data_IF_186600384290
#
_entry.id   IF_186600384290
#
_cell.length_a   1.000
_cell.length_b   1.000
_cell.length_c   1.000
_cell.angle_alpha   90.00
_cell.angle_beta   90.00
_cell.angle_gamma   90.00
#
_symmetry.space_group_name_H-M   'P 1'
#
loop_
_entity.id
_entity.type
_entity.pdbx_description
1 polymer ?
#
# COMPACT_ATOMS: atom_id res chain seq x y z
N UNK A 1 -19.29 -3.22 -30.88
CA UNK A 1 -18.40 -4.61 -30.38
C UNK A 1 -17.35 -4.66 -29.97
N UNK A 2 -17.46 -5.25 -28.87
CA UNK A 2 -16.56 -5.31 -27.79
C UNK A 2 -15.88 -7.00 -27.46
N UNK A 3 -14.57 -7.09 -27.24
CA UNK A 3 -14.45 -8.31 -26.66
C UNK A 3 -14.45 -7.96 -25.14
N UNK A 4 -15.02 -8.98 -24.50
CA UNK A 4 -15.60 -9.13 -22.96
C UNK A 4 -14.78 -10.19 -22.19
N UNK A 5 -14.05 -9.65 -21.05
CA UNK A 5 -13.14 -10.70 -21.25
C UNK A 5 -13.13 -10.62 -19.52
N UNK A 6 -13.86 -12.06 -18.61
CA UNK A 6 -14.88 -12.31 -17.34
C UNK A 6 -13.76 -13.00 -16.72
N UNK A 7 -14.07 -12.69 -15.39
CA UNK A 7 -12.91 -13.71 -13.94
C UNK A 7 -14.06 -13.42 -13.17
N UNK A 8 -14.58 -14.64 -12.00
CA UNK A 8 -15.45 -14.46 -11.01
C UNK A 8 -14.11 -14.51 -10.08
N UNK A 9 -14.45 -13.87 -8.60
CA UNK A 9 -12.94 -13.92 -7.84
C UNK A 9 -14.16 -14.14 -6.38
N UNK A 10 -13.71 -15.09 -5.54
CA UNK A 10 -13.99 -15.35 -4.31
C UNK A 10 -12.81 -15.29 -3.29
N UNK A 11 -13.78 -15.28 -2.41
CA UNK A 11 -12.14 -15.03 -1.29
C UNK A 11 -11.77 -16.77 -0.67
N UNK A 12 -12.77 -17.49 -0.85
CA UNK A 12 -12.75 -19.11 -0.87
C UNK A 12 -11.25 -19.41 -1.65
N UNK A 13 -11.47 -18.79 -2.50
CA UNK A 13 -10.50 -19.24 -3.37
C UNK A 13 -9.09 -18.15 -3.71
N UNK A 14 -9.32 -17.41 -2.64
CA UNK A 14 -8.40 -16.85 -2.29
C UNK A 14 -7.53 -17.36 -0.82
N UNK A 15 -8.44 -17.68 -0.24
CA UNK A 15 -7.59 -18.31 1.05
C UNK A 15 -8.16 -19.73 1.49
N UNK A 16 -7.48 -20.80 1.55
CA UNK A 16 -7.99 -21.69 1.72
C UNK A 16 -8.44 -22.14 3.29
N UNK A 17 -10.12 -22.46 2.83
CA UNK A 17 -10.91 -23.18 4.08
C UNK A 17 -10.71 -22.44 5.22
N UNK A 18 -10.95 -20.71 5.08
CA UNK A 18 -11.71 -19.68 5.91
C UNK A 18 -13.52 -20.44 6.35
N UNK A 19 -13.43 -21.08 7.41
CA UNK A 19 -14.93 -21.78 7.73
C UNK A 19 -15.27 -20.74 8.50
N UNK A 20 -14.87 -19.61 9.34
CA UNK A 20 -15.03 -18.87 10.83
C UNK A 20 -15.47 -17.73 10.50
N UNK A 21 -15.48 -16.88 8.98
CA UNK A 21 -15.27 -15.67 9.19
C UNK A 21 -16.42 -15.37 7.32
N UNK A 22 -16.78 -14.51 7.32
CA UNK A 22 -17.24 -14.12 5.95
C UNK A 22 -17.46 -12.41 6.06
N UNK A 23 -16.85 -12.16 4.48
CA UNK A 23 -16.75 -10.89 4.13
C UNK A 23 -17.89 -10.46 3.48
N UNK A 24 -18.52 -9.13 3.78
CA UNK A 24 -19.32 -8.72 2.68
C UNK A 24 -19.12 -7.02 2.33
N UNK A 25 -19.07 -6.68 1.22
CA UNK A 25 -19.24 -5.57 0.69
C UNK A 25 -20.19 -5.16 0.79
N UNK A 26 -20.61 -3.81 1.11
CA UNK A 26 -21.37 -2.72 1.71
C UNK A 26 -22.05 -2.69 0.74
N UNK A 27 -22.16 -2.87 -0.86
CA UNK A 27 -22.65 -2.28 -1.93
C UNK A 27 -24.13 -3.07 -2.48
N UNK A 28 -24.81 -2.39 -3.09
CA UNK A 28 -26.34 -3.38 -3.70
C UNK A 28 -25.81 -4.55 -4.55
N UNK A 29 -26.04 -5.83 -4.20
CA UNK A 29 -26.09 -6.75 -5.38
C UNK A 29 -26.29 -6.31 -6.61
N UNK A 30 -25.53 -7.10 -7.91
CA UNK A 30 -25.73 -6.51 -8.79
C UNK A 30 -25.85 -5.28 -9.48
N UNK A 31 -25.19 -4.38 -8.88
CA UNK A 31 -24.78 -2.97 -9.26
C UNK A 31 -23.12 -2.75 -9.84
N UNK A 32 -23.29 -2.55 -10.74
CA UNK A 32 -21.91 -2.62 -11.58
C UNK A 32 -21.80 -1.06 -11.08
N UNK A 33 -19.92 -1.29 -11.22
CA UNK A 33 -19.05 0.11 -11.04
C UNK A 33 -17.92 0.12 -11.47
N UNK A 34 -17.22 1.23 -11.81
CA UNK A 34 -15.97 0.79 -12.47
C UNK A 34 -14.76 1.03 -11.67
N UNK A 35 -13.56 0.08 -11.66
CA UNK A 35 -12.52 0.38 -10.87
C UNK A 35 -11.14 -0.05 -11.92
N UNK A 36 -10.12 0.79 -11.46
CA UNK A 36 -9.03 0.78 -12.62
C UNK A 36 -9.19 0.00 -14.03
N UNK A 37 -10.06 0.79 -14.66
CA UNK A 37 -10.78 0.56 -15.64
C UNK A 37 -11.42 -0.78 -15.70
N UNK A 38 -12.06 -1.50 -14.87
CA UNK A 38 -12.64 -2.79 -15.11
C UNK A 38 -14.26 -2.50 -14.25
N UNK A 39 -14.95 -3.00 -15.06
CA UNK A 39 -16.62 -3.43 -14.51
C UNK A 39 -16.59 -4.45 -13.22
N UNK A 40 -16.67 -3.82 -11.87
CA UNK A 40 -16.89 -4.88 -10.77
C UNK A 40 -19.00 -5.33 -10.64
N UNK A 41 -18.83 -6.22 -10.62
CA UNK A 41 -20.38 -6.53 -9.55
C UNK A 41 -20.44 -7.62 -8.86
N UNK A 42 -20.82 -7.34 -7.92
CA UNK A 42 -21.00 -7.82 -6.47
C UNK A 42 -21.65 -9.17 -6.59
N UNK A 43 -21.77 -9.92 -6.24
CA UNK A 43 -22.53 -11.03 -6.52
C UNK A 43 -23.17 -11.74 -4.61
N UNK A 44 -24.20 -11.44 -4.32
CA UNK A 44 -24.41 -11.92 -2.66
C UNK A 44 -24.96 -13.39 -2.84
N UNK A 45 -24.55 -14.17 -1.83
CA UNK A 45 -25.27 -15.98 -1.64
C UNK A 45 -26.55 -15.44 -0.74
N UNK A 46 -27.38 -16.18 -1.17
CA UNK A 46 -28.53 -15.95 -0.45
C UNK A 46 -29.53 -17.59 0.28
N UNK A 47 -28.27 -18.50 0.06
CA UNK A 47 -28.81 -20.05 0.74
C UNK A 47 -28.85 -19.63 2.34
N UNK A 48 -29.96 -20.52 3.26
CA UNK A 48 -29.85 -20.13 4.29
C UNK A 48 -28.94 -21.29 5.21
N UNK A 49 -28.34 -21.99 4.47
CA UNK A 49 -27.37 -22.96 5.38
C UNK A 49 -24.96 -22.61 5.02
N UNK A 50 -25.52 -22.00 3.72
CA UNK A 50 -23.70 -21.76 3.68
C UNK A 50 -23.40 -20.67 3.97
N UNK A 51 -22.53 -20.00 4.52
CA UNK A 51 -21.99 -18.97 4.95
C UNK A 51 -20.91 -18.70 3.65
N UNK A 52 -21.38 -17.80 2.81
CA UNK A 52 -19.93 -17.61 1.77
C UNK A 52 -19.67 -16.32 1.96
N UNK A 53 -19.11 -15.24 1.60
CA UNK A 53 -18.51 -14.10 1.70
C UNK A 53 -18.89 -13.57 -0.14
N UNK A 54 -19.07 -12.63 -0.10
CA UNK A 54 -19.79 -12.04 -1.43
C UNK A 54 -18.40 -12.52 -2.59
N UNK A 55 -19.18 -13.14 -3.73
CA UNK A 55 -18.06 -13.22 -5.29
C UNK A 55 -18.17 -11.79 -5.78
N UNK A 56 -16.94 -11.58 -6.58
CA UNK A 56 -17.51 -10.68 -7.25
C UNK A 56 -16.97 -11.16 -8.75
N UNK A 57 -17.99 -10.69 -9.58
CA UNK A 57 -17.27 -10.49 -11.34
C UNK A 57 -16.99 -9.40 -11.92
N UNK A 58 -16.03 -9.56 -12.14
CA UNK A 58 -15.01 -8.44 -13.35
C UNK A 58 -14.79 -8.76 -14.51
N UNK A 59 -15.01 -7.28 -15.40
CA UNK A 59 -15.18 -7.22 -16.59
C UNK A 59 -13.79 -6.51 -17.32
N UNK A 60 -13.25 -6.91 -18.20
CA UNK A 60 -12.62 -6.00 -18.81
C UNK A 60 -13.18 -6.02 -20.41
N UNK A 61 -13.54 -4.75 -20.71
CA UNK A 61 -13.97 -4.75 -22.34
C UNK A 61 -13.14 -3.96 -23.22
N UNK A 62 -12.63 -4.34 -24.46
CA UNK A 62 -11.59 -3.89 -25.24
C UNK A 62 -12.09 -4.14 -27.04
N UNK A 63 -11.52 -3.19 -27.78
CA UNK A 63 -11.72 -3.71 -29.00
C UNK A 63 -11.36 -4.01 -29.69
N UNK A 64 -9.50 -4.14 -28.88
CA UNK A 64 -8.87 -5.12 -29.63
C UNK A 64 -8.72 -6.68 -28.59
N UNK A 65 -8.58 -7.84 -29.42
CA UNK A 65 -8.80 -9.05 -28.62
C UNK A 65 -7.05 -8.95 -28.81
N UNK A 66 -7.38 -9.13 -26.99
CA UNK A 66 -5.42 -8.80 -26.11
C UNK A 66 -6.48 -9.73 -24.55
N UNK A 67 -5.98 -10.77 -24.83
CA UNK A 67 -6.58 -11.61 -23.36
C UNK A 67 -5.07 -11.58 -22.27
N UNK A 68 -3.95 -11.50 -22.83
CA UNK A 68 -2.99 -10.62 -21.82
C UNK A 68 -2.84 -9.57 -20.97
N UNK A 69 -3.41 -8.96 -22.07
CA UNK A 69 -4.04 -7.75 -21.30
C UNK A 69 -4.87 -7.67 -20.17
N UNK A 70 -6.04 -8.09 -21.16
CA UNK A 70 -6.94 -7.93 -20.16
C UNK A 70 -6.90 -8.61 -18.59
N UNK A 71 -5.89 -9.90 -18.80
CA UNK A 71 -5.80 -10.93 -17.90
C UNK A 71 -4.88 -9.56 -16.45
N UNK A 72 -4.13 -9.04 -16.97
CA UNK A 72 -3.37 -7.86 -15.98
C UNK A 72 -3.83 -6.89 -15.89
N UNK A 73 -5.11 -6.31 -16.64
CA UNK A 73 -5.94 -4.95 -16.15
C UNK A 73 -6.57 -5.39 -15.02
N UNK A 74 -7.51 -6.65 -15.42
CA UNK A 74 -8.16 -7.26 -14.20
C UNK A 74 -7.36 -7.57 -12.87
N UNK A 75 -6.31 -8.31 -12.75
CA UNK A 75 -5.53 -8.59 -11.75
C UNK A 75 -5.38 -7.52 -10.96
N UNK A 76 -4.73 -6.33 -11.84
CA UNK A 76 -4.50 -4.97 -11.46
C UNK A 76 -5.86 -4.47 -10.37
N UNK A 77 -6.73 -4.28 -11.01
CA UNK A 77 -7.89 -3.78 -11.07
C UNK A 77 -8.65 -4.61 -9.32
N UNK A 78 -8.01 -6.12 -9.05
CA UNK A 78 -8.57 -6.49 -8.26
C UNK A 78 -7.42 -6.09 -6.81
N UNK A 79 -6.23 -6.01 -7.04
CA UNK A 79 -5.31 -5.89 -6.51
C UNK A 79 -6.24 -4.28 -5.98
N UNK A 80 -6.17 -3.38 -6.48
CA UNK A 80 -6.28 -2.01 -6.29
C UNK A 80 -8.09 -2.02 -5.36
N UNK A 81 -8.49 -2.90 -5.84
CA UNK A 81 -9.98 -3.65 -4.62
C UNK A 81 -9.62 -3.96 -3.63
N UNK A 82 -8.78 -4.84 -3.34
CA UNK A 82 -8.07 -5.47 -2.48
C UNK A 82 -7.92 -4.24 -1.56
N UNK A 83 -6.91 -3.83 -1.69
CA UNK A 83 -6.06 -2.50 -1.13
C UNK A 83 -7.94 -1.62 -0.43
N UNK A 84 -8.45 -1.23 -0.99
CA UNK A 84 -10.05 -0.11 -0.90
C UNK A 84 -10.52 -0.81 0.17
N UNK A 85 -10.64 -2.62 -0.06
CA UNK A 85 -11.34 -3.00 0.70
C UNK A 85 -11.09 -4.06 2.31
N UNK A 86 -9.86 -3.89 1.74
CA UNK A 86 -9.01 -5.03 3.19
C UNK A 86 -9.34 -6.45 2.88
N UNK A 87 -10.17 -6.98 1.91
CA UNK A 87 -10.56 -8.41 2.00
C UNK A 87 -9.67 -9.06 0.77
N UNK A 88 -9.34 -10.14 1.47
CA UNK A 88 -8.39 -10.69 0.53
C UNK A 88 -9.03 -11.56 -0.37
N UNK A 89 -9.76 -10.85 -1.41
CA UNK A 89 -9.84 -11.42 -3.00
C UNK A 89 -8.56 -11.96 -4.02
N UNK A 90 -8.94 -12.97 -4.87
CA UNK A 90 -7.92 -13.54 -5.91
C UNK A 90 -8.47 -13.63 -7.45
N UNK A 91 -7.42 -13.76 -8.25
CA UNK A 91 -7.99 -13.57 -9.84
C UNK A 91 -7.89 -14.95 -9.89
N UNK A 92 -7.07 -15.72 -9.24
CA UNK A 92 -6.84 -17.19 -9.83
C UNK A 92 -7.93 -18.13 -10.04
N UNK A 93 -8.67 -17.48 -11.19
CA UNK A 93 -9.90 -18.06 -11.72
C UNK A 93 -10.11 -18.20 -13.47
N UNK A 94 -10.49 -19.18 -13.97
CA UNK A 94 -10.63 -19.05 -15.54
C UNK A 94 -11.20 -18.35 -16.01
N UNK A 95 -10.25 -17.13 -16.62
CA UNK A 95 -10.78 -16.05 -17.37
C UNK A 95 -11.97 -16.73 -19.08
N UNK A 96 -13.23 -16.27 -18.25
CA UNK A 96 -13.93 -16.25 -19.78
C UNK A 96 -14.35 -15.51 -20.89
N UNK A 97 -14.03 -15.93 -22.32
CA UNK A 97 -14.13 -14.60 -23.25
C UNK A 97 -15.25 -14.62 -23.99
N UNK A 98 -15.87 -13.10 -24.87
CA UNK A 98 -16.99 -13.22 -25.36
C UNK A 98 -16.70 -11.76 -26.18
N UNK A 99 -17.93 -12.12 -27.00
CA UNK A 99 -18.22 -10.82 -28.08
C UNK A 99 -19.63 -9.91 -27.41
N UNK A 100 -19.40 -9.11 -26.99
CA UNK A 100 -20.94 -7.89 -26.96
C UNK A 100 -20.98 -7.05 -27.92
N UNK A 101 -22.12 -6.08 -27.61
CA UNK A 101 -22.52 -5.21 -28.08
C UNK A 101 -22.33 -3.91 -28.04
N UNK A 102 -22.70 -3.93 -26.19
CA UNK A 102 -22.42 -2.49 -25.31
C UNK A 102 -21.36 -3.11 -24.30
N UNK A 103 -21.14 -2.16 -23.63
CA UNK A 103 -20.71 -2.08 -21.82
C UNK A 103 -21.60 -1.35 -21.18
N UNK A 104 -21.69 -2.33 -20.14
CA UNK A 104 -22.89 -2.46 -18.78
C UNK A 104 -23.18 -0.44 -18.90
N UNK A 105 -24.19 -0.35 -18.65
CA UNK A 105 -24.61 0.76 -17.42
C UNK A 105 -24.80 1.31 -16.43
N UNK A 106 -23.55 1.64 -15.69
CA UNK A 106 -23.79 2.16 -14.60
C UNK A 106 -25.02 3.51 -13.99
N UNK A 107 -25.81 2.37 -13.41
CA UNK A 107 -27.09 3.73 -12.57
C UNK A 107 -27.04 4.07 -11.22
N UNK A 108 -26.28 5.42 -11.62
CA UNK A 108 -25.70 6.15 -9.95
C UNK A 108 -26.82 6.40 -9.32
N UNK A 109 -28.18 6.09 -9.40
CA UNK A 109 -29.45 6.59 -8.61
C UNK A 109 -29.32 5.24 -7.90
N UNK A 110 -28.92 3.87 -7.91
CA UNK A 110 -29.05 2.97 -6.94
C UNK A 110 -28.33 2.86 -5.63
N UNK A 111 -27.46 3.77 -5.53
CA UNK A 111 -26.34 3.95 -4.40
C UNK A 111 -25.95 4.93 -4.85
N UNK A 112 -26.29 6.43 -4.88
CA UNK A 112 -26.10 7.52 -5.09
C UNK A 112 -24.41 7.87 -4.48
N UNK A 113 -24.79 7.98 -3.00
CA UNK A 113 -23.73 8.66 -1.97
C UNK A 113 -22.26 7.34 -2.41
N UNK A 114 -22.56 5.87 -2.46
CA UNK A 114 -21.53 5.28 -2.17
C UNK A 114 -21.20 4.72 -3.94
N UNK A 115 -21.79 4.97 -5.24
CA UNK A 115 -21.26 5.30 -6.07
C UNK A 115 -20.69 6.50 -6.97
N UNK A 116 -20.70 7.65 -5.67
CA UNK A 116 -20.00 8.41 -6.01
C UNK A 116 -18.45 8.56 -5.37
N UNK A 117 -18.37 8.15 -4.56
CA UNK A 117 -17.37 7.70 -3.56
C UNK A 117 -16.39 6.76 -4.11
N UNK A 118 -16.96 5.78 -5.17
CA UNK A 118 -16.19 4.97 -6.21
C UNK A 118 -15.59 5.91 -7.08
N UNK A 119 -16.33 6.52 -8.03
CA UNK A 119 -15.70 7.40 -9.09
C UNK A 119 -14.67 8.35 -8.17
N UNK A 120 -14.94 9.17 -7.68
CA UNK A 120 -13.90 10.32 -6.87
C UNK A 120 -12.43 8.92 -6.85
N UNK A 121 -12.84 7.56 -6.11
CA UNK A 121 -11.87 6.98 -5.94
C UNK A 121 -11.36 6.27 -7.52
N UNK A 122 -12.11 6.44 -8.20
CA UNK A 122 -11.50 5.57 -9.80
C UNK A 122 -10.67 7.15 -10.75
N UNK A 123 -11.23 8.50 -10.14
CA UNK A 123 -10.56 9.26 -10.94
C UNK A 123 -9.70 9.80 -10.03
N UNK A 124 -8.95 9.58 -8.90
CA UNK A 124 -7.79 9.78 -7.73
C UNK A 124 -6.64 8.65 -8.81
N UNK A 125 -7.12 7.68 -8.93
CA UNK A 125 -6.38 6.45 -10.03
C UNK A 125 -5.77 6.35 -11.00
N UNK A 126 -6.47 6.96 -11.85
CA UNK A 126 -6.58 7.21 -12.94
C UNK A 126 -5.74 8.75 -13.02
N UNK A 127 -5.87 9.24 -12.18
CA UNK A 127 -4.14 10.62 -12.59
C UNK A 127 -3.31 10.17 -11.80
N UNK A 128 -2.96 8.86 -11.70
CA UNK A 128 -1.35 8.58 -11.22
C UNK A 128 -0.93 7.75 -12.68
N UNK A 129 -0.34 9.02 -13.39
CA UNK A 129 0.43 7.89 -14.47
C UNK A 129 1.78 7.69 -14.67
N UNK A 130 2.35 8.53 -14.22
CA UNK A 130 4.14 8.57 -14.36
C UNK A 130 4.69 7.73 -12.82
N UNK A 131 3.99 7.15 -11.88
CA UNK A 131 4.47 6.35 -10.90
C UNK A 131 3.32 5.03 -10.56
N UNK A 132 2.80 4.68 -12.16
CA UNK A 132 1.67 3.93 -12.36
C UNK A 132 2.72 2.40 -11.85
N UNK A 133 3.44 2.15 -12.36
CA UNK A 133 4.26 0.84 -11.87
C UNK A 133 4.76 0.66 -10.57
N UNK A 134 4.81 1.70 -10.29
CA UNK A 134 5.40 1.51 -8.77
C UNK A 134 3.60 1.47 -7.61
N UNK A 135 2.72 2.11 -7.95
CA UNK A 135 1.63 1.67 -7.59
C UNK A 135 0.91 0.31 -8.06
N UNK A 136 0.92 -0.15 -8.94
CA UNK A 136 0.69 -1.86 -9.13
C UNK A 136 1.47 -2.74 -8.34
N UNK A 137 2.62 -2.27 -8.85
CA UNK A 137 3.53 -3.39 -7.89
C UNK A 137 3.40 -3.34 -6.16
N UNK A 138 2.83 -2.10 -5.65
CA UNK A 138 2.78 -2.26 -4.20
C UNK A 138 1.36 -2.35 -3.78
N UNK A 139 0.23 -2.66 -4.52
CA UNK A 139 -0.75 -3.34 -4.72
C UNK A 139 -0.97 -4.70 -4.45
N UNK A 140 0.16 -5.30 -5.68
CA UNK A 140 0.67 -6.61 -5.32
C UNK A 140 0.78 -6.91 -4.15
N UNK A 141 1.91 -6.42 -3.88
CA UNK A 141 2.73 -6.37 -2.48
C UNK A 141 1.36 -6.42 -1.19
N UNK A 142 0.71 -5.66 -1.26
CA UNK A 142 -0.68 -5.25 -0.20
C UNK A 142 -1.40 -6.65 -0.32
N UNK A 143 -1.58 -6.98 -1.77
CA UNK A 143 -2.55 -8.29 -1.50
C UNK A 143 -2.48 -9.24 -1.47
N UNK A 144 -0.92 -9.62 -1.14
CA UNK A 144 -0.13 -10.62 -0.45
C UNK A 144 0.31 -10.69 0.69
N UNK A 145 0.26 -9.49 1.33
CA UNK A 145 0.43 -9.41 2.85
C UNK A 145 -1.10 -9.24 3.79
N UNK A 146 -2.23 -9.12 2.79
CA UNK A 146 -3.58 -9.23 3.28
C UNK A 146 -3.96 -10.13 3.33
N UNK A 147 -3.49 -11.52 1.85
CA UNK A 147 -3.63 -12.79 1.87
C UNK A 147 -2.63 -13.62 3.14
N UNK A 148 -1.62 -13.28 3.44
CA UNK A 148 -1.05 -13.97 4.12
C UNK A 148 -1.24 -13.56 5.97
N UNK A 149 -1.61 -12.42 6.41
CA UNK A 149 -2.73 -11.58 7.66
C UNK A 149 -3.62 -12.87 7.93
N UNK A 150 -4.59 -13.38 6.84
CA UNK A 150 -5.98 -14.19 7.23
C UNK A 150 -5.67 -15.55 6.83
N UNK A 151 -4.41 -15.97 5.98
CA UNK A 151 -4.03 -17.60 6.22
C UNK A 151 -3.58 -18.00 7.31
N UNK A 152 -2.36 -17.15 8.08
CA UNK A 152 -1.76 -16.94 8.90
C UNK A 152 -2.21 -16.29 10.36
N UNK A 153 -3.19 -16.10 10.58
CA UNK A 153 -3.58 -15.03 11.48
C UNK A 153 -2.40 -14.51 12.48
N UNK A 154 -2.91 -14.19 14.01
CA UNK A 154 -2.14 -13.32 14.52
C UNK A 154 -0.65 -14.29 14.91
N UNK A 155 -1.24 -15.50 14.99
CA UNK A 155 -0.22 -16.57 15.65
C UNK A 155 1.96 -17.13 14.38
N UNK A 156 1.54 -16.68 13.66
CA UNK A 156 2.48 -16.85 12.61
C UNK A 156 2.63 -15.44 11.05
N UNK A 157 2.23 -14.40 12.08
CA UNK A 157 1.92 -13.48 11.11
C UNK A 157 3.23 -12.80 10.58
N UNK A 158 4.60 -13.09 10.84
CA UNK A 158 5.43 -12.79 10.18
C UNK A 158 6.53 -12.58 8.35
N UNK A 159 5.82 -13.02 7.80
CA UNK A 159 5.58 -13.44 6.10
C UNK A 159 4.52 -12.12 5.87
N UNK A 160 3.66 -11.52 6.61
CA UNK A 160 2.36 -10.73 6.71
C UNK A 160 3.40 -9.15 7.12
N UNK A 161 3.79 -9.08 8.30
CA UNK A 161 4.71 -8.19 8.58
C UNK A 161 5.80 -8.06 7.55
N UNK A 162 6.22 -9.00 7.40
CA UNK A 162 7.88 -8.52 6.46
C UNK A 162 7.46 -8.15 4.79
N UNK A 163 6.02 -8.43 4.65
CA UNK A 163 5.26 -7.60 3.09
C UNK A 163 5.02 -6.25 3.38
N UNK A 164 4.61 -6.18 4.56
CA UNK A 164 3.82 -4.98 4.90
C UNK A 164 5.20 -3.80 5.03
N UNK A 165 6.11 -4.47 5.70
CA UNK A 165 7.71 -3.41 6.13
C UNK A 165 8.01 -3.25 4.70
N UNK A 166 8.33 -4.25 3.78
CA UNK A 166 8.68 -3.91 2.38
C UNK A 166 7.72 -2.89 1.59
N UNK A 167 6.67 -2.50 1.51
CA UNK A 167 5.82 -1.78 0.81
C UNK A 167 6.39 -0.75 1.06
N UNK A 168 6.14 -0.01 2.32
CA UNK A 168 6.98 1.27 3.23
C UNK A 168 8.49 1.61 3.36
N UNK A 169 9.22 0.28 2.82
CA UNK A 169 10.76 0.82 2.65
C UNK A 169 10.75 1.13 0.63
N UNK A 170 10.29 0.41 0.21
CA UNK A 170 9.88 0.39 -1.35
C UNK A 170 9.68 2.15 -1.34
N UNK A 171 8.71 2.26 -0.64
CA UNK A 171 7.96 3.77 -1.52
C UNK A 171 8.47 5.29 -0.46
N UNK A 172 9.07 4.75 1.09
CA UNK A 172 10.20 5.75 1.72
C UNK A 172 11.40 5.79 0.69
N UNK A 173 12.13 5.03 -0.16
CA UNK A 173 12.94 4.87 -0.48
C UNK A 173 13.28 5.44 -1.91
N UNK A 174 12.06 5.13 -2.75
CA UNK A 174 11.54 6.08 -3.92
C UNK A 174 11.74 7.54 -3.55
N UNK A 175 11.08 7.81 -2.63
CA UNK A 175 10.77 9.34 -2.39
C UNK A 175 12.31 9.85 -2.14
N UNK A 176 12.94 9.41 -1.07
CA UNK A 176 14.23 9.85 -1.10
C UNK A 176 15.00 9.77 -2.06
N UNK A 177 15.10 8.34 -3.03
CA UNK A 177 16.36 8.84 -4.11
C UNK A 177 15.47 9.96 -5.12
N UNK A 178 14.23 10.58 -5.30
CA UNK A 178 13.83 11.60 -5.81
C UNK A 178 14.38 13.00 -4.74
N UNK A 179 14.36 12.99 -3.82
CA UNK A 179 14.70 14.24 -3.53
C UNK A 179 16.19 14.49 -2.45
N UNK A 180 16.78 13.43 -2.45
CA UNK A 180 18.23 13.53 -1.58
C UNK A 180 19.16 14.46 -1.97
N UNK A 181 18.83 15.37 -3.04
CA UNK A 181 19.82 16.15 -3.85
C UNK A 181 19.54 17.57 -3.03
N UNK A 182 17.76 18.12 -2.89
CA UNK A 182 17.63 18.90 -1.84
C UNK A 182 17.27 18.87 -1.08
N UNK A 183 17.45 17.82 0.19
CA UNK A 183 17.35 17.85 1.58
C UNK A 183 19.17 18.80 2.09
N UNK A 184 18.39 19.46 2.59
CA UNK A 184 19.80 20.40 3.29
C UNK A 184 20.45 19.76 4.60
N UNK A 185 22.26 19.36 4.36
CA UNK A 185 22.70 18.83 5.18
C UNK A 185 23.04 19.33 6.02
N UNK A 186 22.71 20.65 6.95
CA UNK A 186 23.10 21.59 7.72
C UNK A 186 24.40 21.64 8.00
N UNK A 187 25.47 22.20 6.73
CA UNK A 187 26.21 22.77 6.41
C UNK A 187 26.76 23.50 7.51
N UNK A 188 25.55 24.81 7.23
CA UNK A 188 26.04 26.19 8.45
C UNK A 188 26.00 25.99 9.67
N UNK A 189 24.91 24.84 9.98
CA UNK A 189 24.42 24.41 11.23
C UNK A 189 25.97 23.49 12.13
N UNK A 190 26.23 22.70 11.69
CA UNK A 190 27.16 21.79 11.52
C UNK A 190 28.49 22.54 11.62
N UNK A 191 28.76 24.02 10.96
CA UNK A 191 30.13 24.81 10.65
C UNK A 191 29.81 25.87 12.07
N UNK A 192 28.64 26.17 12.71
CA UNK A 192 29.09 26.87 14.14
C UNK A 192 28.85 25.91 15.33
N UNK A 193 28.64 25.02 15.19
CA UNK A 193 28.67 23.86 16.12
C UNK A 193 30.29 23.54 16.29
N UNK A 194 30.93 23.48 15.63
CA UNK A 194 32.70 22.79 15.53
C UNK A 194 33.09 24.26 15.59
N UNK A 195 32.91 25.43 15.36
CA UNK A 195 33.34 26.20 15.99
C UNK A 195 33.56 26.68 17.58
N UNK A 196 31.92 26.35 17.86
CA UNK A 196 32.17 26.46 19.46
C UNK A 196 32.59 25.85 20.07
N UNK A 197 32.76 24.09 19.49
CA UNK A 197 34.10 23.44 19.78
C UNK A 197 35.20 23.50 20.07
N UNK A 198 35.39 23.84 18.57
CA UNK A 198 36.92 24.43 18.78
C UNK A 198 37.69 25.64 19.23
N UNK A 199 36.54 26.30 19.72
CA UNK A 199 36.95 27.91 20.48
C UNK A 199 36.68 27.63 22.08
N UNK A 200 35.98 27.11 22.57
CA UNK A 200 35.29 26.68 23.96
C UNK A 200 35.89 25.78 24.40
N UNK A 201 35.68 24.56 23.80
CA UNK A 201 36.28 23.32 24.42
C UNK A 201 38.00 22.57 24.30
N UNK A 202 38.78 23.46 22.99
CA UNK A 202 39.82 22.97 22.54
C UNK A 202 40.58 24.32 22.59
N UNK A 203 40.15 25.48 22.67
CA UNK A 203 40.82 26.76 22.61
C UNK A 203 42.00 27.06 21.62
N UNK A 204 41.47 26.48 20.51
CA UNK A 204 42.02 26.90 19.22
C UNK A 204 40.67 27.49 17.85
N UNK A 205 42.19 28.33 17.96
CA UNK A 205 41.91 29.18 16.17
C UNK A 205 41.79 28.23 15.13
N UNK A 206 40.48 28.53 14.57
CA UNK A 206 40.57 27.86 12.93
C UNK A 206 40.46 29.08 11.82
N UNK A 207 41.13 28.79 10.67
CA UNK A 207 40.77 29.52 9.59
C UNK A 207 39.22 28.80 9.08
N UNK A 208 38.43 29.98 8.25
CA UNK A 208 37.49 30.01 7.75
C UNK A 208 37.03 28.80 6.38
N UNK A 209 37.94 28.81 5.66
CA UNK A 209 38.46 27.65 4.94
C UNK A 209 38.58 25.78 5.22
N UNK A 210 39.12 26.08 6.66
CA UNK A 210 39.53 25.27 7.36
C UNK A 210 38.17 24.36 7.95
N UNK A 211 37.24 25.33 8.73
CA UNK A 211 36.13 25.36 9.07
C UNK A 211 34.80 24.84 8.24
N UNK A 212 35.15 25.54 6.98
CA UNK A 212 33.73 25.31 5.89
C UNK A 212 34.11 24.12 5.65
N UNK A 213 35.38 23.28 4.98
CA UNK A 213 36.37 21.73 4.58
C UNK A 213 35.28 20.81 6.12
N UNK A 214 35.86 21.12 7.28
CA UNK A 214 35.50 20.15 8.13
C UNK A 214 33.85 19.75 8.46
N UNK A 215 33.33 21.09 8.26
CA UNK A 215 31.69 21.44 8.39
C UNK A 215 31.24 20.33 7.21
N UNK A 216 32.12 20.62 5.88
CA UNK A 216 31.29 19.92 4.54
C UNK A 216 31.92 18.42 5.44
N UNK A 217 32.38 17.88 5.17
CA UNK A 217 33.18 16.68 5.58
C UNK A 217 31.88 15.48 6.76
N UNK A 218 31.72 16.54 7.79
CA UNK A 218 31.10 15.97 8.91
C UNK A 218 29.31 16.14 8.21
N UNK A 219 28.88 16.98 7.92
CA UNK A 219 27.68 17.57 7.86
C UNK A 219 27.16 16.16 6.52
N UNK A 220 27.87 15.91 5.64
CA UNK A 220 28.04 14.69 4.56
C UNK A 220 27.94 13.22 5.64
N UNK A 221 28.87 12.91 6.44
CA UNK A 221 28.99 12.24 7.19
C UNK A 221 28.00 11.83 8.19
N UNK A 222 26.88 12.78 8.75
CA UNK A 222 26.36 12.61 9.62
C UNK A 222 24.83 12.29 8.22
N UNK A 223 24.69 13.12 6.92
CA UNK A 223 23.69 12.75 6.19
C UNK A 223 23.76 11.33 5.92
N UNK A 224 24.85 11.03 5.60
CA UNK A 224 24.87 9.02 5.14
C UNK A 224 24.69 8.18 5.95
N UNK A 225 25.00 8.62 7.66
CA UNK A 225 24.08 7.86 8.56
C UNK A 225 22.83 7.36 8.49
N UNK A 226 22.86 8.81 8.95
CA UNK A 226 21.03 9.08 9.07
C UNK A 226 20.17 8.58 7.47
N UNK A 227 20.66 9.22 6.33
CA UNK A 227 19.74 8.14 5.43
C UNK A 227 20.68 7.23 4.76
N UNK A 228 20.90 6.46 5.40
CA UNK A 228 21.54 5.39 5.40
C UNK A 228 20.67 4.06 6.16
N UNK A 229 20.22 4.66 7.06
CA UNK A 229 18.79 4.01 8.06
C UNK A 229 17.80 3.96 7.54
N UNK A 230 17.10 2.90 7.70
CA UNK A 230 15.30 2.80 7.16
C UNK A 230 14.75 3.21 8.26
N UNK A 231 15.13 3.15 9.60
CA UNK A 231 14.02 3.97 9.97
C UNK A 231 14.07 5.45 9.96
N UNK A 232 15.67 6.30 10.25
CA UNK A 232 15.34 7.43 9.92
C UNK A 232 14.53 8.22 8.20
N UNK A 233 14.70 7.62 7.56
CA UNK A 233 14.27 7.77 6.20
C UNK A 233 12.69 7.08 5.99
N UNK A 234 11.93 6.60 6.84
CA UNK A 234 10.98 6.51 7.54
C UNK A 234 9.73 7.89 8.13
N UNK A 235 10.93 8.35 9.12
CA UNK A 235 10.83 9.06 10.22
C UNK A 235 10.66 10.54 9.21
N UNK A 236 11.54 10.51 8.24
CA UNK A 236 12.17 11.34 7.11
C UNK A 236 10.52 11.58 6.60
N UNK A 237 10.09 10.77 5.71
CA UNK A 237 8.61 10.80 4.81
C UNK A 237 7.76 11.06 5.61
N UNK A 238 7.74 10.51 6.81
CA UNK A 238 6.17 10.61 7.76
C UNK A 238 6.16 11.85 7.97
N UNK A 239 7.61 12.53 8.67
CA UNK A 239 7.49 14.14 9.11
C UNK A 239 7.20 14.68 7.65
N UNK A 240 8.00 14.87 6.33
CA UNK A 240 6.98 14.98 5.29
C UNK A 240 5.88 15.10 4.70
N UNK A 241 4.93 14.15 5.04
CA UNK A 241 3.91 13.94 4.64
C UNK A 241 2.95 14.06 5.74
N UNK A 242 3.49 14.90 6.89
CA UNK A 242 2.52 14.59 7.78
C UNK A 242 1.85 14.14 8.71
N UNK A 243 2.26 12.28 8.75
CA UNK A 243 1.48 11.40 9.36
C UNK A 243 2.41 10.71 10.59
N UNK A 244 1.21 11.01 11.56
CA UNK A 244 1.88 10.82 13.01
C UNK A 244 2.19 9.53 13.46
N UNK A 245 3.40 9.16 13.81
CA UNK A 245 4.15 7.87 14.15
C UNK A 245 4.89 8.65 15.35
N UNK A 246 4.79 7.15 16.31
CA UNK A 246 5.89 6.96 17.79
C UNK A 246 6.57 6.38 16.96
N UNK A 247 7.97 7.01 17.24
CA UNK A 247 9.08 6.77 17.01
C UNK A 247 9.75 5.02 17.65
N UNK A 248 9.20 5.18 18.96
CA UNK A 248 9.69 4.04 19.73
C UNK A 248 8.87 2.47 18.95
N UNK A 249 8.13 3.16 18.75
CA UNK A 249 7.25 1.72 17.84
C UNK A 249 8.05 1.40 16.34
N UNK A 250 8.42 2.45 15.64
CA UNK A 250 8.97 2.76 14.20
C UNK A 250 10.45 1.74 14.75
N UNK A 251 10.99 2.13 15.67
CA UNK A 251 12.07 1.82 16.13
C UNK A 251 11.99 -0.10 16.16
N UNK A 252 11.23 -0.53 17.19
CA UNK A 252 10.74 -1.60 17.43
C UNK A 252 10.72 -2.46 15.89
N UNK A 253 9.70 -2.11 14.86
CA UNK A 253 9.71 -2.78 13.48
C UNK A 253 10.51 -2.80 12.72
N UNK A 254 11.83 -1.81 12.45
CA UNK A 254 12.81 -1.68 11.89
C UNK A 254 13.45 -2.99 12.33
N UNK A 255 13.95 -3.19 13.87
CA UNK A 255 14.47 -4.41 14.82
C UNK A 255 13.73 -5.54 14.10
N UNK A 256 12.36 -5.53 14.30
CA UNK A 256 11.91 -6.88 13.49
C UNK A 256 12.04 -7.44 12.49
N UNK A 257 11.84 -6.29 11.66
CA UNK A 257 12.58 -6.74 10.15
C UNK A 257 13.52 -7.29 9.73
N UNK A 258 15.10 -6.29 10.65
CA UNK A 258 16.11 -6.67 10.76
C UNK A 258 16.36 -8.25 11.22
N UNK A 259 15.48 -8.62 12.29
CA UNK A 259 15.52 -9.94 12.80
C UNK A 259 14.92 -11.08 11.90
N UNK A 260 14.29 -10.72 10.94
CA UNK A 260 13.33 -11.78 10.01
C UNK A 260 14.30 -11.91 9.05
N UNK A 261 15.01 -10.73 8.56
CA UNK A 261 16.22 -10.85 7.42
C UNK A 261 16.88 -11.42 7.74
N UNK A 262 17.43 -12.42 8.74
CA UNK A 262 18.43 -12.98 9.23
C UNK A 262 18.06 -14.38 9.38
N UNK A 263 16.69 -14.70 9.26
CA UNK A 263 16.37 -15.80 9.58
C UNK A 263 15.80 -16.05 11.34
N UNK A 264 16.44 -15.34 11.95
CA UNK A 264 16.46 -15.24 13.42
C UNK A 264 14.71 -15.02 14.17
N UNK A 265 13.92 -16.11 14.88
CA UNK A 265 13.18 -16.12 15.95
C UNK A 265 12.62 -14.94 16.52
N UNK A 266 11.14 -13.91 16.01
CA UNK A 266 10.90 -13.07 16.72
C UNK A 266 9.03 -13.53 17.09
N UNK A 267 9.25 -12.44 17.98
CA UNK A 267 7.76 -12.47 18.31
C UNK A 267 7.20 -11.26 17.95
N UNK A 268 6.28 -10.99 17.35
CA UNK A 268 5.44 -9.87 17.35
C UNK A 268 3.85 -9.75 17.99
N UNK A 269 4.13 -8.43 18.51
CA UNK A 269 2.91 -8.31 19.66
C UNK A 269 2.23 -7.54 18.48
N UNK A 270 0.84 -8.16 18.76
CA UNK A 270 -0.51 -7.20 18.29
C UNK A 270 -0.25 -5.48 17.96
N UNK A 271 -0.02 -5.00 18.72
CA UNK A 271 0.29 -3.78 18.93
C UNK A 271 0.75 -3.46 17.67
N UNK A 272 2.40 -3.86 17.95
CA UNK A 272 3.10 -3.38 16.12
C UNK A 272 2.67 -3.94 15.20
N UNK A 273 1.80 -5.45 15.15
CA UNK A 273 1.61 -5.71 13.93
C UNK A 273 0.29 -5.15 13.21
N UNK A 274 -0.56 -4.34 14.31
CA UNK A 274 -1.81 -3.56 14.04
C UNK A 274 -1.03 -2.32 13.37
N UNK A 275 -0.10 -1.73 13.94
CA UNK A 275 1.08 -0.29 13.42
C UNK A 275 1.26 -0.45 12.56
N UNK A 276 1.91 -1.60 11.94
CA UNK A 276 2.60 -1.57 10.85
C UNK A 276 1.63 -1.80 9.40
N UNK A 277 0.31 -2.41 9.78
CA UNK A 277 -0.88 -2.14 8.44
C UNK A 277 -1.80 -1.09 8.72
N UNK A 278 -1.53 -0.35 9.92
CA UNK A 278 -1.89 1.35 9.51
C UNK A 278 -0.74 2.16 8.89
N UNK A 279 0.38 1.72 9.41
CA UNK A 279 0.94 2.81 8.46
C UNK A 279 1.50 2.40 6.92
N UNK A 280 1.22 1.37 6.66
CA UNK A 280 1.67 0.63 5.27
C UNK A 280 0.71 1.65 4.83
N UNK A 281 -0.61 1.64 4.91
CA UNK A 281 -1.81 2.03 4.29
C UNK A 281 -1.93 3.63 4.17
N UNK A 282 -1.44 4.63 5.14
CA UNK A 282 -0.76 5.82 5.32
C UNK A 282 0.00 6.42 3.92
N UNK A 283 1.22 5.36 4.48
CA UNK A 283 2.17 5.38 3.49
C UNK A 283 1.87 5.47 1.85
N UNK A 284 1.00 4.35 1.77
CA UNK A 284 0.64 3.87 0.34
C UNK A 284 -0.42 5.34 -0.25
N UNK A 285 -1.34 6.12 0.72
CA UNK A 285 -2.29 7.40 0.79
C UNK A 285 -1.18 8.41 0.84
N UNK A 286 -0.30 8.48 1.51
CA UNK A 286 0.23 9.46 1.19
C UNK A 286 0.64 9.70 -0.38
N UNK A 287 2.01 8.73 -0.74
CA UNK A 287 2.26 8.76 -1.85
C UNK A 287 1.54 9.07 -3.25
N UNK A 288 0.65 8.19 -3.21
CA UNK A 288 -0.02 7.91 -4.50
C UNK A 288 -1.57 8.89 -4.40
N UNK A 289 -2.45 9.11 -2.98
CA UNK A 289 -3.52 9.73 -3.06
C UNK A 289 -3.88 11.20 -2.16
N UNK A 290 -2.62 11.55 -1.77
CA UNK A 290 -2.82 13.24 -1.28
C UNK A 290 -3.41 12.83 0.18
N UNK A 291 -3.22 11.54 0.46
CA UNK A 291 -3.87 11.88 1.81
C UNK A 291 -5.42 11.11 2.38
N UNK A 292 -5.98 11.29 0.91
CA UNK A 292 -7.57 10.72 0.80
C UNK A 292 -7.48 9.52 1.38
N UNK A 293 -8.39 9.26 2.43
CA UNK A 293 -8.68 7.84 2.94
C UNK A 293 -9.52 7.15 1.46
N UNK A 294 -9.10 6.41 0.89
CA UNK A 294 -9.71 5.90 -0.44
C UNK A 294 -10.07 4.35 0.48
N UNK A 295 -11.61 4.22 0.82
CA UNK A 295 -12.19 3.11 1.04
C UNK A 295 -13.43 2.73 0.76
N UNK A 296 -14.03 1.36 0.48
CA UNK A 296 -15.30 0.90 0.10
C UNK A 296 -15.27 0.04 1.18
N UNK A 297 -16.50 0.66 1.37
CA UNK A 297 -16.99 0.23 3.51
C UNK A 297 -17.35 -1.89 2.77
N UNK A 298 -16.96 -2.23 3.53
CA UNK A 298 -16.48 -3.52 4.00
C UNK A 298 -17.25 -3.82 5.12
N UNK A 299 -17.65 -5.80 5.39
CA UNK A 299 -17.82 -5.72 6.79
C UNK A 299 -17.13 -7.52 6.66
N UNK A 300 -16.56 -7.78 8.14
CA UNK A 300 -15.93 -8.73 8.61
C UNK A 300 -17.09 -9.30 9.74
N UNK A 301 -17.78 -10.89 8.97
CA UNK A 301 -18.86 -11.17 10.27
C UNK A 301 -18.13 -12.73 10.51
N UNK A 302 -18.00 -12.36 12.19
CA UNK A 302 -17.65 -13.77 12.37
C UNK A 302 -18.46 -14.79 12.86
N UNK A 303 -18.79 -15.77 12.86
CA UNK A 303 -19.74 -16.94 13.52
C UNK A 303 -19.26 -17.08 14.91
#
# INVERSE_FOLDING_TARGET
MYYKYEVSSRILDAIDNLGEFYFQIVLRENMPFILGDCYFVVKKYHNQVCYISDSLQISYYSERDNQNEAMRKIRVALEFFVYLTGNPYNSEGGMTKSIVDARPIIDINKSKRKLLKIQETETAYQRIRQKRKLLESTLQLYNLGIRLNFLFGDENCEDAFFTFFKIIEKIVSDEFDIEKEGIDRGKEETKECLERILSQTYNIQITEERLTKFSGEISNYIFNIVFGDNYYRIMWFCQKYNISVDCNIISKLVVIRNKIAHAEKVTISGDEYAYIMKLTREVINAKFFSKKPLIIDSKIINI
#
